data_IF_368533887759
#
_entry.id   IF_368533887759
#
_cell.length_a   1.000
_cell.length_b   1.000
_cell.length_c   1.000
_cell.angle_alpha   90.00
_cell.angle_beta   90.00
_cell.angle_gamma   90.00
#
_symmetry.space_group_name_H-M   'P 1'
#
loop_
_entity.id
_entity.type
_entity.pdbx_description
1 polymer ?
#
# COMPACT_ATOMS: atom_id res chain seq x y z
N UNK A 1 5.36 14.46 4.28
CA UNK A 1 6.16 13.61 3.99
C UNK A 1 6.65 13.42 2.82
N UNK A 2 7.75 13.17 2.71
CA UNK A 2 8.69 12.85 1.46
C UNK A 2 8.67 11.29 0.72
N UNK A 3 8.69 11.32 -0.52
CA UNK A 3 8.45 9.70 -1.24
C UNK A 3 9.52 8.87 -0.18
N UNK A 4 10.89 9.31 -0.41
CA UNK A 4 11.34 8.13 0.63
C UNK A 4 11.56 7.65 1.52
N UNK A 5 10.23 9.21 2.55
CA UNK A 5 9.48 8.03 3.83
C UNK A 5 8.40 7.16 3.45
N UNK A 6 7.66 7.64 2.89
CA UNK A 6 7.06 6.51 2.25
C UNK A 6 7.24 5.58 1.84
N UNK A 7 8.05 5.22 1.15
CA UNK A 7 8.76 3.94 0.42
C UNK A 7 9.10 2.81 1.50
N UNK A 8 9.81 3.76 2.46
CA UNK A 8 10.64 3.19 3.93
C UNK A 8 9.34 2.70 4.56
N UNK A 9 8.28 3.18 4.71
CA UNK A 9 7.20 2.47 5.35
C UNK A 9 5.83 1.77 4.87
N UNK A 10 6.00 1.91 3.46
CA UNK A 10 5.67 0.33 2.16
C UNK A 10 6.69 -0.58 2.87
N UNK A 11 8.06 -0.37 2.94
CA UNK A 11 9.02 -1.67 2.79
C UNK A 11 9.05 -1.94 4.42
N UNK A 12 8.92 -1.04 5.44
CA UNK A 12 8.45 -1.54 6.93
C UNK A 12 7.22 -2.42 6.86
N UNK A 13 5.79 -1.82 5.92
CA UNK A 13 4.66 -2.92 6.31
C UNK A 13 4.74 -4.55 5.58
N UNK A 14 5.54 -4.16 4.64
CA UNK A 14 5.74 -5.52 3.85
C UNK A 14 6.92 -6.59 4.73
N UNK A 15 7.95 -6.52 5.21
CA UNK A 15 8.40 -6.60 6.22
C UNK A 15 7.47 -7.49 7.32
N UNK A 16 6.86 -6.96 7.96
CA UNK A 16 6.10 -6.87 9.05
C UNK A 16 4.95 -8.01 8.58
N UNK A 17 4.59 -8.03 7.20
CA UNK A 17 4.00 -8.99 6.96
C UNK A 17 4.18 -10.40 6.11
N UNK A 18 5.74 -10.63 6.33
CA UNK A 18 6.40 -11.38 5.83
C UNK A 18 6.39 -11.62 4.18
N UNK A 19 5.84 -10.19 3.47
CA UNK A 19 5.70 -9.88 2.01
C UNK A 19 7.48 -10.21 1.61
N UNK A 20 7.94 -11.05 0.97
CA UNK A 20 8.93 -10.17 -0.41
C UNK A 20 8.14 -9.47 -1.68
N UNK A 21 7.66 -8.61 -0.93
CA UNK A 21 7.67 -7.40 -2.56
C UNK A 21 8.49 -6.48 -2.54
N UNK A 22 8.81 -5.88 -3.89
CA UNK A 22 9.36 -4.72 -4.82
C UNK A 22 8.34 -3.40 -4.67
N UNK A 23 8.51 -2.23 -4.25
CA UNK A 23 7.73 -1.07 -4.71
C UNK A 23 8.53 -0.71 -6.08
N UNK A 24 7.51 -1.03 -7.15
CA UNK A 24 8.03 -0.43 -8.78
C UNK A 24 7.87 1.15 -8.98
N UNK A 25 7.04 1.85 -8.31
CA UNK A 25 6.82 3.27 -8.63
C UNK A 25 5.95 3.33 -7.44
N UNK A 26 6.29 5.07 -6.94
CA UNK A 26 5.42 6.06 -6.20
C UNK A 26 5.16 7.27 -6.88
N UNK A 27 3.79 7.81 -7.02
CA UNK A 27 2.97 8.60 -7.58
C UNK A 27 3.06 9.68 -6.78
N UNK A 28 2.79 10.29 -6.11
CA UNK A 28 2.52 11.96 -5.37
C UNK A 28 1.62 12.14 -6.47
N UNK A 29 -0.11 12.24 -5.96
CA UNK A 29 -1.06 12.61 -6.67
C UNK A 29 -1.25 14.42 -6.55
N UNK A 30 -1.25 15.34 -6.85
CA UNK A 30 -1.35 16.72 -6.06
C UNK A 30 -3.35 16.94 -6.82
N UNK A 31 -3.97 16.66 -6.25
CA UNK A 31 -5.38 17.38 -6.56
C UNK A 31 -5.43 18.57 -5.06
N UNK A 32 -4.44 19.40 -5.24
CA UNK A 32 -4.57 20.94 -4.44
C UNK A 32 -4.83 20.85 -3.02
N UNK A 33 -5.18 20.17 -2.16
CA UNK A 33 -5.44 20.18 -0.94
C UNK A 33 -4.90 19.18 0.14
N UNK A 34 -4.22 18.10 -0.48
CA UNK A 34 -3.94 16.75 0.43
C UNK A 34 -3.40 15.93 -0.53
N UNK A 35 -2.37 15.24 -0.16
CA UNK A 35 -1.11 14.50 -1.36
C UNK A 35 -1.98 13.31 -1.13
N UNK A 36 -2.32 12.91 -2.00
CA UNK A 36 -2.36 11.37 -1.99
C UNK A 36 -1.71 10.80 -2.93
N UNK A 37 -0.62 9.83 -2.25
CA UNK A 37 0.42 9.17 -2.38
C UNK A 37 -0.04 7.44 -3.14
N UNK A 38 0.03 7.61 -3.85
CA UNK A 38 -0.05 6.41 -5.03
C UNK A 38 0.96 5.10 -4.91
N UNK A 39 1.36 4.48 -4.42
CA UNK A 39 2.56 3.37 -4.58
C UNK A 39 1.88 1.91 -5.26
N UNK A 40 2.52 1.29 -6.66
CA UNK A 40 2.64 0.36 -7.07
C UNK A 40 3.40 -0.81 -6.67
N UNK A 41 3.18 -1.73 -5.72
CA UNK A 41 4.02 -2.80 -5.62
C UNK A 41 3.70 -4.15 -5.86
N UNK A 42 4.95 -4.40 -6.27
CA UNK A 42 5.00 -5.58 -6.78
C UNK A 42 5.07 -7.05 -5.84
N UNK A 43 4.27 -8.00 -6.02
CA UNK A 43 4.32 -9.12 -5.22
C UNK A 43 4.12 -10.51 -6.11
N UNK A 44 4.86 -11.73 -5.51
CA UNK A 44 4.65 -12.93 -6.57
C UNK A 44 3.71 -13.13 -6.71
N UNK A 45 2.25 -12.48 -5.98
CA UNK A 45 0.99 -12.70 -6.50
C UNK A 45 0.41 -12.00 -7.26
N UNK A 46 1.54 -11.05 -7.97
CA UNK A 46 1.09 -9.72 -8.61
C UNK A 46 1.00 -8.31 -7.93
N UNK A 47 1.02 -7.64 -9.00
CA UNK A 47 1.11 -6.19 -8.53
C UNK A 47 -0.67 -5.29 -7.80
N UNK A 48 0.13 -4.83 -6.74
CA UNK A 48 -1.41 -4.29 -5.63
C UNK A 48 -0.64 -2.38 -5.85
N UNK A 49 -1.70 -2.12 -5.69
CA UNK A 49 -1.78 -0.45 -5.54
C UNK A 49 -2.60 -0.03 -4.21
N UNK A 50 -1.46 0.91 -3.54
CA UNK A 50 -1.81 1.48 -2.61
C UNK A 50 -2.18 2.97 -2.45
N UNK A 51 -2.78 3.39 -1.78
CA UNK A 51 -3.01 4.47 -1.80
C UNK A 51 -3.45 5.33 -0.10
N UNK A 52 -2.47 6.46 -0.25
CA UNK A 52 -1.99 6.91 1.30
C UNK A 52 -2.58 8.38 1.26
N UNK A 53 -3.89 8.84 1.90
CA UNK A 53 -3.74 10.08 2.11
C UNK A 53 -2.97 10.45 3.53
N UNK A 54 -2.01 11.50 2.79
CA UNK A 54 -0.70 12.72 3.62
C UNK A 54 -1.27 13.57 4.16
N UNK A 55 -2.84 13.90 4.10
CA UNK A 55 -3.29 14.98 4.69
C UNK A 55 -3.55 14.60 6.31
N UNK A 56 -4.43 13.46 6.17
CA UNK A 56 -5.21 12.62 7.40
C UNK A 56 -3.98 11.80 8.61
N UNK A 57 -2.95 11.24 7.88
CA UNK A 57 -2.22 10.30 8.56
C UNK A 57 -0.28 11.09 8.06
N UNK A 58 -0.34 11.68 8.92
CA UNK A 58 0.98 12.30 9.19
C UNK A 58 2.07 11.39 10.16
N UNK A 59 1.21 10.40 11.04
CA UNK A 59 2.27 9.36 11.36
C UNK A 59 2.31 7.99 10.84
N UNK A 60 3.48 7.60 10.89
CA UNK A 60 4.18 6.86 10.35
C UNK A 60 3.60 5.02 10.62
N UNK A 61 3.34 5.52 12.11
CA UNK A 61 2.99 4.07 12.04
C UNK A 61 1.27 3.76 11.85
N UNK A 62 0.70 4.94 11.74
CA UNK A 62 -0.60 4.61 10.94
C UNK A 62 -0.38 4.60 9.48
N UNK A 63 0.41 5.09 8.83
CA UNK A 63 0.50 4.72 7.84
C UNK A 63 1.32 3.35 7.51
N UNK A 64 1.91 2.70 8.37
CA UNK A 64 2.27 1.53 8.17
C UNK A 64 1.39 0.12 8.47
N UNK A 65 0.27 0.79 9.38
CA UNK A 65 -1.19 0.33 9.36
C UNK A 65 -2.00 0.05 8.29
N UNK A 66 -2.51 0.86 7.94
CA UNK A 66 -3.10 1.54 6.26
C UNK A 66 -2.61 0.72 5.07
N UNK A 67 -1.62 0.74 4.79
CA UNK A 67 -0.79 -0.11 3.81
C UNK A 67 -1.27 -1.55 4.50
N UNK A 68 -1.20 -1.85 5.48
CA UNK A 68 -1.40 -3.32 5.75
C UNK A 68 -2.67 -3.72 5.74
N UNK A 69 -3.83 -2.81 6.27
CA UNK A 69 -4.76 -2.94 5.66
C UNK A 69 -5.31 -3.40 4.70
N UNK A 70 -4.75 -2.14 3.67
CA UNK A 70 -5.36 -2.59 2.23
C UNK A 70 -5.26 -3.44 1.75
N UNK A 71 -3.58 -3.88 1.52
CA UNK A 71 -2.94 -5.05 1.12
C UNK A 71 -3.39 -6.44 1.41
N UNK A 72 -4.05 -6.69 2.78
CA UNK A 72 -4.84 -8.00 3.87
C UNK A 72 -6.49 -7.75 2.91
N UNK A 73 -7.01 -6.67 2.48
CA UNK A 73 -8.49 -6.57 2.13
C UNK A 73 -8.26 -6.61 0.73
N UNK A 74 -7.64 -6.42 -0.11
CA UNK A 74 -7.60 -7.43 -1.61
C UNK A 74 -6.90 -8.68 -1.63
N UNK A 75 -6.09 -8.90 -0.95
CA UNK A 75 -5.74 -10.43 -0.91
C UNK A 75 -7.27 -10.97 -0.77
N UNK A 76 -8.36 -10.62 0.37
CA UNK A 76 -9.69 -11.43 0.79
C UNK A 76 -10.26 -11.12 -0.24
N UNK A 77 -10.50 -10.17 -0.93
CA UNK A 77 -11.38 -9.98 -2.08
C UNK A 77 -10.24 -10.87 -3.72
N UNK A 78 -9.02 -10.80 -3.66
CA UNK A 78 -8.83 -12.16 -4.40
C UNK A 78 -9.33 -13.79 -4.27
N UNK A 79 -8.65 -14.28 -3.07
CA UNK A 79 -9.79 -15.41 -2.46
C UNK A 79 -11.34 -15.72 -2.54
N UNK A 80 -11.81 -14.45 -2.42
CA UNK A 80 -13.24 -14.60 -2.32
C UNK A 80 -13.58 -14.51 -3.78
N UNK A 81 -13.34 -14.23 -5.04
CA UNK A 81 -13.46 -14.23 -5.83
C UNK A 81 -12.85 -15.37 -7.10
N UNK A 82 -11.66 -16.51 -6.16
CA UNK A 82 -11.60 -17.81 -6.34
C UNK A 82 -12.61 -19.11 -5.73
N UNK A 83 -12.98 -18.56 -4.87
CA UNK A 83 -14.23 -19.65 -4.51
C UNK A 83 -15.88 -18.97 -4.79
N UNK A 84 -16.05 -18.14 -5.53
CA UNK A 84 -17.49 -18.33 -6.02
C UNK A 84 -17.22 -18.91 -7.84
N UNK A 85 -16.62 -19.99 -7.95
CA UNK A 85 -15.72 -20.68 -9.04
C UNK A 85 -16.74 -21.96 -9.27
N UNK A 86 -17.16 -22.37 -7.96
CA UNK A 86 -17.28 -24.29 -7.30
C UNK A 86 -18.83 -24.27 -7.63
#
# INVERSE_FOLDING_TARGET
>A
MTRQKLENSIGRALTEMGLNGHIVATVDIHSEVGVLSCSIISLPSGAEQVYIDLRAIEDDDLIVHEIKRQLADRRRETLSLLKTQD
#
